data_IF_021074193831
#
_entry.id   IF_021074193831
#
_cell.length_a   1.000
_cell.length_b   1.000
_cell.length_c   1.000
_cell.angle_alpha   90.00
_cell.angle_beta   90.00
_cell.angle_gamma   90.00
#
_symmetry.space_group_name_H-M   'P 1'
#
loop_
_entity.id
_entity.type
_entity.pdbx_description
1 polymer ?
#
# COMPACT_ATOMS: atom_id res chain seq x y z
N UNK A 1 9.72 -13.16 10.84
CA UNK A 1 9.47 -13.99 9.75
C UNK A 1 11.16 -14.98 9.75
N UNK A 2 10.30 -16.39 9.82
CA UNK A 2 11.50 -17.29 10.07
C UNK A 2 12.75 -17.39 8.78
N UNK A 3 13.98 -17.59 9.15
CA UNK A 3 15.05 -17.32 8.21
C UNK A 3 14.93 -18.54 6.85
N UNK A 4 14.40 -19.55 7.33
CA UNK A 4 13.90 -20.80 6.44
C UNK A 4 12.99 -20.57 5.54
N UNK A 5 12.17 -19.20 5.53
CA UNK A 5 10.65 -18.84 5.05
C UNK A 5 11.37 -18.14 3.33
N UNK A 6 12.49 -17.64 3.80
CA UNK A 6 12.74 -16.87 2.14
C UNK A 6 13.57 -17.43 1.20
N UNK A 7 14.43 -18.75 1.59
CA UNK A 7 15.09 -19.17 0.27
C UNK A 7 13.78 -19.33 -0.75
N UNK A 8 12.27 -19.75 -0.57
CA UNK A 8 11.17 -19.78 -1.92
C UNK A 8 11.07 -18.77 -2.38
N UNK A 9 11.51 -17.45 -2.11
CA UNK A 9 10.67 -15.95 -2.54
C UNK A 9 12.33 -15.53 -3.59
N UNK A 10 11.74 -15.61 -5.01
CA UNK A 10 12.94 -14.76 -5.20
C UNK A 10 12.59 -13.89 -6.33
N UNK A 11 13.19 -12.20 -6.10
CA UNK A 11 12.86 -11.34 -6.43
C UNK A 11 13.23 -10.97 -7.72
N UNK A 12 12.39 -10.92 -8.66
CA UNK A 12 12.89 -10.19 -10.29
C UNK A 12 13.19 -8.53 -10.01
N UNK A 13 14.51 -8.70 -10.56
CA UNK A 13 15.10 -7.30 -11.17
C UNK A 13 14.43 -6.20 -11.75
N UNK A 14 13.76 -4.64 -11.08
CA UNK A 14 12.83 -4.15 -12.01
C UNK A 14 11.79 -4.86 -12.01
N UNK A 15 11.40 -5.67 -11.28
CA UNK A 15 10.06 -6.24 -11.59
C UNK A 15 8.53 -5.17 -11.16
N UNK A 16 7.43 -5.64 -11.78
CA UNK A 16 6.07 -4.63 -12.29
C UNK A 16 5.17 -4.91 -11.80
N UNK A 17 3.99 -4.50 -12.30
CA UNK A 17 3.10 -5.08 -12.17
C UNK A 17 2.36 -5.83 -13.69
N UNK A 18 3.67 -5.66 -14.78
CA UNK A 18 3.36 -6.26 -15.97
C UNK A 18 4.42 -7.68 -15.55
N UNK A 19 4.95 -7.75 -15.02
CA UNK A 19 5.88 -9.12 -14.45
C UNK A 19 5.21 -10.35 -14.65
N UNK A 20 4.00 -10.61 -14.24
CA UNK A 20 3.34 -11.84 -14.48
C UNK A 20 3.00 -12.25 -15.94
N UNK A 21 3.03 -13.33 -16.71
CA UNK A 21 2.54 -13.57 -17.93
C UNK A 21 1.21 -13.19 -18.11
N UNK A 22 1.06 -12.69 -19.47
CA UNK A 22 0.08 -12.16 -19.83
C UNK A 22 -0.33 -10.81 -19.00
N UNK A 23 0.15 -10.21 -18.70
CA UNK A 23 0.11 -8.31 -18.39
C UNK A 23 0.91 -7.75 -18.96
N UNK A 24 0.36 -6.89 -19.06
CA UNK A 24 1.13 -5.15 -19.58
C UNK A 24 0.81 -4.24 -18.93
N UNK A 25 1.48 -3.09 -18.59
CA UNK A 25 1.13 -1.93 -18.40
C UNK A 25 2.25 -0.58 -18.98
N UNK A 26 1.35 0.45 -18.81
CA UNK A 26 2.32 1.60 -19.26
C UNK A 26 1.88 2.94 -18.84
N UNK A 27 2.44 3.99 -18.78
CA UNK A 27 2.01 5.24 -18.24
C UNK A 27 2.48 6.41 -19.28
N UNK A 28 0.97 7.16 -19.38
CA UNK A 28 1.84 8.59 -20.49
C UNK A 28 1.34 9.82 -19.55
N UNK A 29 1.84 10.51 -20.56
CA UNK A 29 1.60 12.04 -20.27
C UNK A 29 0.27 12.31 -21.14
N UNK A 30 -1.12 13.20 -20.47
CA UNK A 30 -2.07 13.09 -21.03
C UNK A 30 -2.73 14.71 -21.33
N UNK A 31 -1.72 15.55 -19.50
CA UNK A 31 -1.56 16.39 -19.87
C UNK A 31 -2.43 16.94 -18.79
N UNK A 32 -2.80 16.48 -17.37
CA UNK A 32 -3.73 16.38 -16.23
C UNK A 32 -2.49 17.26 -15.60
N UNK A 33 -1.47 16.47 -15.79
CA UNK A 33 -0.06 17.81 -14.70
C UNK A 33 0.83 18.07 -15.90
N UNK A 34 1.27 18.86 -15.15
CA UNK A 34 2.13 19.77 -16.63
C UNK A 34 3.50 19.18 -17.03
N UNK A 35 4.27 18.08 -16.19
CA UNK A 35 5.17 17.51 -17.09
C UNK A 35 5.59 16.26 -16.86
N UNK A 36 4.43 15.29 -15.85
CA UNK A 36 5.08 14.02 -15.70
C UNK A 36 3.84 13.49 -16.23
N UNK A 37 4.23 11.92 -16.26
CA UNK A 37 3.07 10.82 -16.56
C UNK A 37 1.68 11.03 -15.64
N UNK A 38 0.68 10.65 -16.17
CA UNK A 38 -0.53 11.10 -15.09
C UNK A 38 -1.50 10.72 -15.69
N UNK A 39 -1.48 9.74 -16.29
CA UNK A 39 -2.60 8.55 -16.87
C UNK A 39 -1.80 7.21 -16.96
N UNK A 40 -2.27 6.02 -16.72
CA UNK A 40 -1.67 4.66 -16.98
C UNK A 40 -2.39 3.42 -16.73
N UNK A 41 -2.13 2.34 -17.17
CA UNK A 41 -3.07 1.77 -17.27
C UNK A 41 -2.61 -0.16 -17.53
N UNK A 42 -3.33 -0.64 -16.54
CA UNK A 42 -2.85 -1.77 -16.56
C UNK A 42 -3.98 -3.06 -17.36
N UNK A 43 -3.16 -3.94 -17.96
CA UNK A 43 -4.40 -5.04 -18.41
C UNK A 43 -3.36 -6.21 -19.05
N UNK A 44 -4.58 -7.06 -18.81
CA UNK A 44 -4.58 -8.51 -18.81
C UNK A 44 -4.71 -8.69 -20.24
N UNK A 45 -4.45 -10.05 -20.88
CA UNK A 45 -4.58 -11.01 -22.24
C UNK A 45 -5.88 -11.29 -21.84
N UNK A 46 -6.05 -12.02 -20.71
CA UNK A 46 -7.25 -12.97 -20.84
C UNK A 46 -8.46 -12.35 -19.46
N UNK A 47 -9.51 -12.64 -19.34
CA UNK A 47 -10.36 -12.14 -17.90
C UNK A 47 -9.66 -12.93 -16.90
N UNK A 48 -8.92 -11.86 -15.82
CA UNK A 48 -8.53 -12.19 -14.46
C UNK A 48 -9.48 -12.37 -13.37
N UNK A 49 -9.42 -12.87 -12.20
CA UNK A 49 -10.04 -12.89 -11.40
C UNK A 49 -9.68 -11.79 -10.28
N UNK A 50 -10.20 -11.29 -9.66
CA UNK A 50 -9.97 -9.44 -9.41
C UNK A 50 -10.99 -9.59 -8.23
N UNK A 51 -10.13 -9.24 -7.30
CA UNK A 51 -10.24 -8.76 -6.36
C UNK A 51 -10.13 -7.32 -5.63
N UNK A 52 -10.55 -6.34 -5.11
CA UNK A 52 -10.65 -5.03 -4.43
C UNK A 52 -10.93 -4.91 -2.72
N UNK A 53 -10.31 -3.96 -1.99
CA UNK A 53 -10.39 -3.25 -0.98
C UNK A 53 -10.15 -1.61 -0.97
N UNK A 54 -10.94 -0.79 -0.53
CA UNK A 54 -11.16 0.13 -0.39
C UNK A 54 -11.44 1.10 0.61
N UNK A 55 -10.94 2.64 0.59
CA UNK A 55 -11.39 3.26 1.63
C UNK A 55 -12.33 2.89 2.72
N UNK A 56 -12.45 3.48 3.85
CA UNK A 56 -13.82 3.51 4.64
C UNK A 56 -14.25 5.07 4.90
N UNK A 57 -13.21 6.33 4.13
CA UNK A 57 -13.85 7.28 3.98
C UNK A 57 -15.48 7.32 3.42
N UNK A 58 -16.19 8.00 4.49
CA UNK A 58 -17.96 8.24 3.56
C UNK A 58 -17.60 9.25 2.36
N UNK A 59 -16.83 9.95 1.99
CA UNK A 59 -16.81 10.92 0.81
C UNK A 59 -15.96 9.96 -0.19
N UNK A 60 -16.35 8.74 -0.64
CA UNK A 60 -15.63 7.77 -1.50
C UNK A 60 -15.63 8.79 -3.02
N UNK A 61 -14.74 8.79 -3.43
CA UNK A 61 -14.55 9.20 -4.74
C UNK A 61 -15.05 8.46 -5.96
N UNK A 62 -15.73 9.10 -6.60
CA UNK A 62 -16.58 8.53 -7.75
C UNK A 62 -15.80 7.28 -8.47
N UNK A 63 -14.62 6.80 -9.08
CA UNK A 63 -13.64 6.22 -9.36
C UNK A 63 -13.85 4.56 -8.50
N UNK A 64 -14.27 4.86 -7.04
CA UNK A 64 -14.52 3.80 -6.34
C UNK A 64 -15.45 2.98 -6.63
N UNK A 65 -16.75 4.35 -6.96
CA UNK A 65 -18.12 3.48 -6.97
C UNK A 65 -18.04 2.85 -8.59
N UNK A 66 -17.82 3.36 -9.47
CA UNK A 66 -17.36 2.51 -10.80
C UNK A 66 -16.71 1.36 -10.75
N UNK A 67 -15.65 1.52 -10.28
CA UNK A 67 -15.60 -0.22 -9.76
C UNK A 67 -15.76 -0.98 -8.92
N UNK A 68 -16.24 -0.51 -7.87
CA UNK A 68 -17.46 -1.49 -7.01
C UNK A 68 -18.26 -2.40 -8.15
N UNK A 69 -18.99 -1.41 -8.97
CA UNK A 69 -20.01 -2.11 -9.93
C UNK A 69 -19.46 -2.94 -10.64
N UNK A 70 -18.11 -2.85 -11.26
CA UNK A 70 -17.79 -3.60 -12.31
C UNK A 70 -17.67 -4.91 -11.33
N UNK A 71 -16.99 -4.56 -10.21
CA UNK A 71 -16.68 -6.25 -9.42
C UNK A 71 -17.80 -6.90 -8.86
N UNK A 72 -19.41 -5.81 -8.54
CA UNK A 72 -20.56 -6.08 -8.43
C UNK A 72 -21.11 -7.60 -9.34
N UNK A 73 -20.95 -6.42 -10.84
CA UNK A 73 -21.49 -7.89 -12.16
C UNK A 73 -20.77 -9.00 -11.98
N UNK A 74 -19.41 -9.13 -12.19
CA UNK A 74 -18.47 -10.38 -12.15
C UNK A 74 -16.71 -9.85 -11.21
N UNK A 75 -16.76 -11.42 -10.81
CA UNK A 75 -15.37 -11.23 -10.12
C UNK A 75 -14.03 -11.17 -11.38
N UNK A 76 -14.40 -10.42 -12.39
CA UNK A 76 -13.21 -10.57 -13.28
C UNK A 76 -12.84 -9.36 -13.80
N UNK A 77 -12.00 -8.42 -14.05
CA UNK A 77 -11.42 -7.32 -14.81
C UNK A 77 -10.16 -7.97 -15.51
N UNK A 78 -10.51 -7.11 -16.85
CA UNK A 78 -8.96 -7.31 -17.58
C UNK A 78 -8.40 -5.86 -17.87
N UNK A 79 -8.66 -4.68 -17.69
CA UNK A 79 -7.96 -3.48 -17.16
C UNK A 79 -8.27 -2.74 -16.12
N UNK A 80 -6.96 -1.35 -15.77
CA UNK A 80 -7.61 -1.02 -15.07
C UNK A 80 -7.10 0.43 -15.19
N UNK A 81 -7.77 1.14 -15.48
CA UNK A 81 -7.31 2.93 -15.78
C UNK A 81 -6.62 4.23 -14.53
N UNK A 82 -5.86 4.01 -14.33
CA UNK A 82 -5.33 5.13 -13.47
C UNK A 82 -5.28 6.72 -13.91
N UNK A 83 -5.90 7.76 -13.16
CA UNK A 83 -4.91 9.18 -13.74
C UNK A 83 -4.55 9.39 -12.07
N UNK A 84 -3.65 10.17 -12.16
CA UNK A 84 -3.24 11.32 -11.59
C UNK A 84 -2.84 12.64 -11.49
N UNK A 85 -2.80 13.39 -10.45
CA UNK A 85 -2.99 14.67 -10.54
C UNK A 85 -4.84 15.45 -10.02
N UNK A 86 -5.37 14.45 -10.13
CA UNK A 86 -6.89 14.84 -9.94
C UNK A 86 -7.80 13.62 -9.63
N UNK A 87 -8.32 13.73 -8.16
CA UNK A 87 -8.70 13.01 -7.11
C UNK A 87 -10.17 12.26 -7.77
N UNK A 88 -11.14 13.11 -8.74
CA UNK A 88 -11.84 12.80 -9.40
C UNK A 88 -13.01 12.83 -7.73
N UNK A 89 -13.28 13.31 -7.00
CA UNK A 89 -13.38 12.99 -5.60
C UNK A 89 -14.48 14.31 -5.32
N UNK A 90 -15.41 14.37 -4.75
CA UNK A 90 -16.16 15.59 -4.43
C UNK A 90 -16.84 16.20 -5.33
N UNK A 91 -17.04 15.63 -6.82
CA UNK A 91 -17.01 16.22 -7.78
C UNK A 91 -18.79 16.16 -8.49
N UNK A 92 -19.57 15.47 -7.18
CA UNK A 92 -21.10 15.46 -8.06
C UNK A 92 -21.37 14.14 -8.83
N UNK A 93 -22.63 14.19 -9.49
CA UNK A 93 -22.79 13.44 -10.34
C UNK A 93 -21.82 13.24 -11.76
N UNK A 94 -21.69 14.96 -11.96
CA UNK A 94 -21.06 14.74 -13.13
C UNK A 94 -19.23 14.21 -12.96
N UNK A 95 -18.90 13.85 -11.38
CA UNK A 95 -17.69 13.09 -11.64
C UNK A 95 -17.78 11.82 -11.69
N UNK A 96 -19.03 11.34 -11.25
CA UNK A 96 -19.37 9.96 -11.69
C UNK A 96 -19.25 9.71 -13.01
N UNK A 97 -20.31 10.82 -14.01
CA UNK A 97 -20.16 10.49 -15.36
C UNK A 97 -18.66 10.36 -16.01
N UNK A 98 -18.15 11.58 -15.29
CA UNK A 98 -16.50 11.40 -15.74
C UNK A 98 -15.70 9.99 -15.67
N UNK A 99 -15.97 9.36 -14.34
CA UNK A 99 -15.42 8.12 -14.10
C UNK A 99 -15.56 7.06 -15.48
N UNK A 100 -17.58 6.94 -15.28
CA UNK A 100 -18.00 5.95 -16.80
C UNK A 100 -17.47 6.42 -17.61
N UNK A 101 -17.07 7.49 -18.54
CA UNK A 101 -16.78 8.02 -19.45
C UNK A 101 -15.17 7.45 -19.82
N UNK A 102 -14.35 7.59 -18.69
CA UNK A 102 -12.98 6.88 -18.71
C UNK A 102 -12.75 5.51 -18.80
N UNK A 103 -13.83 4.50 -17.92
CA UNK A 103 -14.45 3.26 -17.94
C UNK A 103 -14.70 2.62 -19.35
N UNK A 104 -15.28 3.66 -20.02
CA UNK A 104 -16.05 2.72 -21.21
C UNK A 104 -15.43 3.15 -22.21
N UNK A 105 -14.10 4.18 -22.64
CA UNK A 105 -13.72 4.54 -23.25
C UNK A 105 -11.92 3.92 -23.37
N UNK A 106 -12.05 3.23 -22.09
CA UNK A 106 -10.82 2.04 -21.87
C UNK A 106 -11.45 0.77 -22.77
N UNK A 107 -12.87 0.43 -22.56
CA UNK A 107 -13.56 -0.45 -23.21
C UNK A 107 -13.42 -0.52 -24.49
N UNK A 108 -13.78 0.61 -24.73
CA UNK A 108 -13.66 0.57 -26.55
C UNK A 108 -12.62 0.56 -26.77
N UNK A 109 -11.66 1.22 -26.66
CA UNK A 109 -10.10 1.08 -27.10
C UNK A 109 -9.67 -0.12 -27.36
N UNK A 110 -9.75 -1.04 -26.55
CA UNK A 110 -9.10 -2.04 -25.83
C UNK A 110 -10.04 -3.60 -26.67
N UNK A 111 -11.08 -3.23 -27.28
CA UNK A 111 -12.36 -4.32 -27.31
C UNK A 111 -12.40 -5.17 -26.01
N UNK A 112 -13.14 -4.35 -24.76
CA UNK A 112 -12.79 -5.30 -23.93
C UNK A 112 -14.90 -4.82 -23.35
N UNK A 113 -15.38 -5.14 -22.46
CA UNK A 113 -16.57 -5.41 -21.81
C UNK A 113 -16.16 -3.80 -21.11
N UNK A 114 -17.34 -3.41 -20.92
CA UNK A 114 -16.87 -2.38 -19.72
C UNK A 114 -16.53 -2.31 -18.40
N UNK A 115 -17.95 -3.73 -18.06
CA UNK A 115 -17.71 -4.62 -16.63
C UNK A 115 -16.43 -4.77 -16.57
N UNK A 116 -15.10 -5.29 -17.28
CA UNK A 116 -14.08 -5.29 -17.29
C UNK A 116 -13.09 -4.33 -16.56
N UNK A 117 -13.44 -3.31 -16.86
CA UNK A 117 -12.33 -2.23 -16.35
C UNK A 117 -12.71 -1.51 -15.36
N UNK A 118 -11.56 -1.67 -14.83
CA UNK A 118 -11.62 -0.58 -13.23
C UNK A 118 -11.44 0.80 -13.33
N UNK A 119 -11.89 1.68 -12.73
CA UNK A 119 -11.03 3.23 -12.48
C UNK A 119 -10.51 4.17 -11.48
N UNK A 120 -9.42 4.18 -11.41
CA UNK A 120 -8.73 4.80 -10.28
C UNK A 120 -8.20 6.41 -10.57
N UNK A 121 -8.65 7.13 -9.41
CA UNK A 121 -7.82 8.25 -9.59
C UNK A 121 -7.27 8.99 -8.32
N UNK A 122 -6.53 9.84 -8.05
CA UNK A 122 -5.54 10.32 -7.24
C UNK A 122 -5.37 11.48 -7.56
N UNK A 123 -5.05 12.92 -7.02
CA UNK A 123 -4.72 13.88 -6.57
C UNK A 123 -5.58 14.85 -5.83
N UNK A 124 -5.76 16.07 -6.39
CA UNK A 124 -6.70 17.43 -6.28
C UNK A 124 -7.97 16.86 -6.01
N UNK A 125 -8.76 16.89 -4.51
CA UNK A 125 -9.92 16.83 -4.63
C UNK A 125 -11.07 18.58 -5.25
N UNK A 126 -12.00 18.22 -5.74
CA UNK A 126 -12.86 19.24 -5.79
C UNK A 126 -13.02 19.44 -6.93
N UNK A 127 -12.17 19.42 -7.87
CA UNK A 127 -11.79 19.58 -9.43
C UNK A 127 -12.66 18.63 -10.52
N UNK A 128 -12.49 19.19 -11.34
CA UNK A 128 -13.39 18.37 -12.22
C UNK A 128 -12.04 17.65 -13.32
N UNK A 129 -12.24 16.50 -13.54
CA UNK A 129 -11.57 15.91 -14.91
C UNK A 129 -11.48 16.69 -16.24
N UNK A 130 -10.16 16.65 -17.01
CA UNK A 130 -10.52 17.13 -18.11
C UNK A 130 -10.25 16.27 -19.01
N UNK A 131 -11.52 15.89 -19.26
CA UNK A 131 -11.91 15.00 -19.66
C UNK A 131 -11.44 14.49 -21.17
N UNK A 132 -11.57 15.59 -22.06
CA UNK A 132 -10.95 15.74 -23.26
C UNK A 132 -9.60 15.28 -23.42
N UNK A 133 -8.51 15.55 -22.48
CA UNK A 133 -7.22 15.37 -22.40
C UNK A 133 -7.00 13.37 -22.24
N UNK A 134 -7.82 13.37 -21.51
CA UNK A 134 -8.00 11.91 -20.62
C UNK A 134 -8.03 11.09 -21.87
N UNK A 135 -9.63 11.27 -22.57
CA UNK A 135 -10.00 10.38 -24.08
C UNK A 135 -8.76 10.59 -24.88
N UNK A 136 -8.30 11.63 -25.08
CA UNK A 136 -6.94 11.72 -26.49
C UNK A 136 -5.86 10.72 -25.60
N UNK A 137 -5.73 11.14 -24.30
CA UNK A 137 -4.68 9.80 -23.88
C UNK A 137 -4.78 8.63 -23.94
N UNK A 138 -6.21 7.80 -23.72
CA UNK A 138 -6.68 6.61 -23.83
C UNK A 138 -6.07 6.38 -24.78
N UNK A 139 -6.38 7.12 -26.15
CA UNK A 139 -6.44 6.58 -27.33
C UNK A 139 -5.00 6.37 -27.76
N UNK A 140 -3.68 6.74 -27.23
CA UNK A 140 -2.26 6.55 -27.38
C UNK A 140 -1.77 5.62 -26.40
N UNK A 141 -2.74 5.14 -25.45
CA UNK A 141 -2.22 4.27 -24.84
C UNK A 141 -1.80 2.71 -25.10
N UNK A 142 -2.45 2.44 -26.38
CA UNK A 142 -1.99 0.76 -27.19
C UNK A 142 -0.29 0.57 -27.41
N UNK A 143 0.03 2.24 -27.59
CA UNK A 143 1.15 2.09 -28.37
C UNK A 143 2.60 2.65 -27.33
N UNK A 144 1.64 2.09 -26.17
CA UNK A 144 2.92 2.85 -24.57
C UNK A 144 2.60 1.23 -23.31
N UNK A 145 2.00 0.57 -23.85
CA UNK A 145 1.73 -0.35 -22.77
C UNK A 145 2.48 -1.80 -23.74
N UNK A 146 3.28 -2.37 -22.53
CA UNK A 146 4.25 -3.88 -22.88
C UNK A 146 4.71 -4.50 -21.34
N UNK A 147 4.85 -5.54 -21.43
CA UNK A 147 5.59 -6.22 -20.64
C UNK A 147 6.72 -5.51 -19.90
N UNK A 148 7.29 -4.80 -20.43
CA UNK A 148 8.43 -4.19 -20.01
C UNK A 148 8.06 -2.72 -19.13
N UNK A 149 6.86 -2.64 -19.76
CA UNK A 149 6.72 -0.94 -19.24
C UNK A 149 5.78 -0.95 -17.73
N UNK A 150 5.95 -1.69 -17.43
CA UNK A 150 5.25 -1.39 -15.57
C UNK A 150 5.67 -0.29 -14.92
N UNK A 151 6.87 0.16 -15.24
CA UNK A 151 7.81 0.90 -14.51
C UNK A 151 6.91 2.52 -14.68
N UNK A 152 6.64 2.91 -16.24
CA UNK A 152 5.87 3.86 -16.76
C UNK A 152 4.24 3.93 -16.18
N UNK A 153 3.77 2.31 -15.70
CA UNK A 153 2.85 2.76 -15.16
C UNK A 153 2.81 3.08 -13.56
N UNK A 154 4.19 2.70 -12.99
CA UNK A 154 4.31 3.27 -11.36
C UNK A 154 4.49 4.68 -11.35
N UNK A 155 5.03 5.52 -12.62
CA UNK A 155 5.44 6.80 -12.67
C UNK A 155 3.77 7.23 -13.00
N UNK A 156 3.34 7.03 -13.65
CA UNK A 156 1.89 7.60 -13.81
C UNK A 156 0.97 8.22 -12.75
N UNK A 157 1.08 7.01 -11.59
CA UNK A 157 0.29 7.04 -10.53
C UNK A 157 0.70 8.03 -9.49
N UNK A 158 1.72 8.03 -9.19
CA UNK A 158 2.29 8.99 -8.56
C UNK A 158 1.95 10.39 -8.38
N UNK A 159 1.69 11.33 -6.79
CA UNK A 159 1.66 12.44 -7.42
C UNK A 159 2.86 12.96 -5.72
N UNK A 160 3.11 12.84 -4.50
CA UNK A 160 3.83 13.59 -4.24
C UNK A 160 5.22 12.93 -4.16
N UNK A 161 5.19 11.72 -4.19
CA UNK A 161 5.83 10.72 -4.05
C UNK A 161 7.31 10.48 -4.83
N UNK A 162 8.36 10.37 -4.01
CA UNK A 162 9.81 10.63 -4.97
C UNK A 162 10.37 9.27 -5.25
N UNK A 163 9.89 8.07 -5.50
CA UNK A 163 10.48 7.33 -6.12
C UNK A 163 9.06 6.26 -6.02
N UNK A 164 9.45 5.65 -7.59
CA UNK A 164 8.30 4.30 -7.98
C UNK A 164 8.69 3.17 -6.96
N UNK A 165 7.18 2.50 -6.17
CA UNK A 165 7.02 2.09 -5.53
C UNK A 165 7.03 0.49 -6.36
N UNK A 166 7.76 -0.52 -6.87
CA UNK A 166 7.22 -1.54 -7.75
C UNK A 166 8.57 -2.47 -8.00
N UNK A 167 7.82 -3.51 -7.57
CA UNK A 167 8.93 -4.73 -7.65
C UNK A 167 7.83 -6.20 -8.13
N UNK A 168 8.28 -7.40 -8.16
CA UNK A 168 7.71 -8.58 -8.71
C UNK A 168 8.61 -9.90 -7.82
N UNK A 169 8.28 -10.77 -7.87
CA UNK A 169 8.68 -12.08 -7.29
C UNK A 169 8.60 -12.87 -7.79
N UNK A 170 9.25 -14.43 -7.84
CA UNK A 170 8.72 -15.55 -8.59
C UNK A 170 8.47 -16.36 -7.58
N UNK A 171 7.64 -17.44 -7.34
CA UNK A 171 7.53 -18.63 -6.13
C UNK A 171 7.02 -20.09 -7.33
N UNK A 172 7.81 -20.83 -6.52
CA UNK A 172 7.39 -22.46 -6.74
C UNK A 172 6.09 -23.20 -6.48
N UNK A 173 4.80 -23.05 -6.91
CA UNK A 173 3.77 -24.02 -6.86
C UNK A 173 3.86 -25.32 -8.07
N UNK A 174 3.54 -26.27 -7.30
CA UNK A 174 3.49 -27.63 -8.45
C UNK A 174 4.41 -27.75 -9.46
N UNK A 175 5.70 -27.40 -9.35
CA UNK A 175 7.02 -26.92 -9.87
C UNK A 175 6.70 -26.25 -10.77
N UNK A 176 5.55 -25.14 -11.05
CA UNK A 176 5.36 -24.27 -12.09
C UNK A 176 5.90 -23.27 -11.67
N UNK A 177 6.41 -22.31 -12.09
CA UNK A 177 6.60 -20.93 -11.51
C UNK A 177 5.66 -19.93 -11.25
N UNK A 178 5.27 -19.42 -10.41
CA UNK A 178 3.96 -18.26 -10.47
C UNK A 178 4.95 -16.88 -10.33
N UNK A 179 4.57 -15.76 -11.06
CA UNK A 179 4.85 -14.66 -10.79
C UNK A 179 3.62 -13.52 -10.00
N UNK A 180 4.28 -13.10 -9.24
CA UNK A 180 3.72 -12.18 -8.23
C UNK A 180 4.41 -10.79 -8.76
N UNK A 181 3.73 -9.43 -9.13
CA UNK A 181 3.97 -8.27 -9.62
C UNK A 181 3.20 -7.18 -8.65
N UNK A 182 3.44 -6.08 -8.06
CA UNK A 182 2.91 -5.29 -7.40
C UNK A 182 3.71 -3.93 -7.69
N UNK A 183 2.78 -2.90 -7.66
CA UNK A 183 3.30 -1.50 -7.98
C UNK A 183 2.16 -0.75 -6.68
N UNK A 184 2.93 0.29 -6.27
CA UNK A 184 1.59 1.42 -5.41
C UNK A 184 2.37 2.84 -5.78
N UNK A 185 1.61 3.27 -4.87
CA UNK A 185 1.64 5.41 -4.84
C UNK A 185 1.22 5.29 -3.06
N UNK A 186 1.56 6.47 -2.55
CA UNK A 186 1.51 6.76 -1.35
C UNK A 186 2.82 7.66 -0.62
N UNK A 187 2.76 8.94 0.13
CA UNK A 187 3.39 9.81 0.46
C UNK A 187 2.83 10.60 1.39
N UNK A 188 1.64 11.56 1.18
CA UNK A 188 0.97 12.37 2.04
C UNK A 188 -0.63 11.62 2.26
N UNK A 189 -1.04 12.47 2.82
CA UNK A 189 -3.00 11.42 3.56
C UNK A 189 -2.49 9.89 3.54
N UNK A 190 -1.86 9.81 4.46
CA UNK A 190 -1.43 8.21 4.56
C UNK A 190 -2.00 7.87 6.26
N UNK A 191 -3.28 7.30 6.68
CA UNK A 191 -3.75 6.83 7.70
C UNK A 191 -4.69 5.66 7.27
N UNK A 192 -4.04 4.67 6.49
CA UNK A 192 -5.15 3.16 5.92
C UNK A 192 -5.83 3.00 7.42
N UNK A 193 -7.23 3.35 7.21
CA UNK A 193 -8.32 2.06 7.90
C UNK A 193 -9.36 1.62 6.37
N UNK A 194 -8.79 0.35 6.32
CA UNK A 194 -9.05 -0.11 4.53
C UNK A 194 -8.66 0.41 3.65
N UNK A 195 -7.51 1.48 3.65
CA UNK A 195 -6.30 1.56 2.77
C UNK A 195 -6.55 3.56 2.50
N UNK A 196 -4.96 3.88 2.54
CA UNK A 196 -5.14 5.42 2.21
C UNK A 196 -3.88 5.07 1.50
N UNK A 197 -3.80 4.84 0.17
CA UNK A 197 -3.14 4.66 -0.89
C UNK A 197 -3.35 3.78 -2.17
N UNK A 198 -2.92 3.93 -3.42
CA UNK A 198 -3.05 3.14 -4.49
C UNK A 198 -2.13 2.03 -4.18
N UNK A 199 -2.89 0.66 -5.09
CA UNK A 199 -1.57 -0.32 -4.72
C UNK A 199 -2.28 -1.39 -5.99
N UNK A 200 -1.88 -1.82 -6.76
CA UNK A 200 -2.03 -2.59 -7.64
C UNK A 200 -1.19 -4.02 -7.55
N UNK A 201 -1.92 -5.58 -7.33
CA UNK A 201 -1.18 -6.49 -7.19
C UNK A 201 -1.78 -7.14 -8.88
N UNK A 202 -0.90 -7.96 -9.22
CA UNK A 202 -1.16 -8.80 -10.26
C UNK A 202 -0.50 -10.01 -10.41
N UNK A 203 -0.85 -11.06 -10.59
CA UNK A 203 -0.25 -12.81 -10.64
C UNK A 203 -0.82 -13.34 -11.87
N UNK A 204 0.27 -14.00 -12.52
CA UNK A 204 -0.08 -15.14 -12.61
C UNK A 204 -1.19 -16.74 -12.54
N UNK A 205 -0.87 -16.48 -11.05
CA UNK A 205 -1.47 -17.51 -10.53
C UNK A 205 -3.05 -17.73 -11.17
N UNK A 206 -3.21 -19.20 -11.18
CA UNK A 206 -4.92 -19.14 -11.21
C UNK A 206 -5.21 -19.47 -9.43
N UNK A 207 -6.22 -18.97 -9.05
CA UNK A 207 -6.61 -18.78 -8.05
C UNK A 207 -8.07 -18.90 -7.40
N UNK A 208 -8.73 -19.20 -6.96
CA UNK A 208 -10.62 -19.24 -6.74
C UNK A 208 -10.76 -17.67 -5.87
N UNK A 209 -12.17 -17.02 -6.94
CA UNK A 209 -12.32 -15.60 -6.67
C UNK A 209 -12.41 -15.12 -5.03
N UNK A 210 -12.78 -16.05 -4.19
CA UNK A 210 -12.98 -16.11 -2.65
C UNK A 210 -11.78 -16.16 -2.14
N UNK A 211 -11.03 -16.90 -2.68
CA UNK A 211 -9.60 -17.11 -1.97
C UNK A 211 -8.98 -15.52 -2.23
N UNK A 212 -9.10 -15.11 -3.19
CA UNK A 212 -8.50 -13.89 -3.59
C UNK A 212 -9.00 -12.86 -3.01
N UNK A 213 -10.36 -12.62 -2.66
CA UNK A 213 -11.12 -12.03 -1.82
C UNK A 213 -10.81 -11.85 -0.59
N UNK A 214 -10.13 -13.03 -0.07
CA UNK A 214 -9.80 -13.27 1.34
C UNK A 214 -8.45 -12.66 1.64
N UNK A 215 -7.60 -13.56 0.86
CA UNK A 215 -6.59 -13.15 1.18
C UNK A 215 -5.77 -11.85 0.95
N UNK A 216 -6.16 -11.16 -0.29
CA UNK A 216 -6.27 -9.37 -0.14
C UNK A 216 -6.68 -8.61 0.85
N UNK A 217 -8.04 -9.37 1.66
CA UNK A 217 -8.10 -8.36 2.70
C UNK A 217 -7.41 -8.69 3.92
N UNK A 218 -6.95 -9.71 4.44
CA UNK A 218 -6.33 -10.51 5.42
C UNK A 218 -4.76 -9.74 5.57
N UNK A 219 -3.95 -10.13 3.99
CA UNK A 219 -3.04 -9.02 3.77
C UNK A 219 -2.94 -7.91 4.11
N UNK A 220 -3.73 -7.07 3.46
CA UNK A 220 -4.28 -5.64 3.89
C UNK A 220 -3.99 -5.19 5.46
N UNK A 221 -4.89 -5.97 6.16
CA UNK A 221 -5.13 -5.87 7.01
C UNK A 221 -3.51 -5.91 7.79
N UNK A 222 -2.92 -6.26 7.78
CA UNK A 222 -1.87 -7.02 8.47
C UNK A 222 0.03 -5.95 7.23
N UNK A 223 -0.85 -5.64 6.71
CA UNK A 223 0.53 -4.35 5.70
C UNK A 223 -0.38 -2.99 5.54
N UNK A 224 -0.95 -2.51 4.33
CA UNK A 224 -1.50 -1.54 4.31
C UNK A 224 -2.04 -0.61 5.58
N UNK A 225 -2.87 -1.35 5.91
CA UNK A 225 -3.19 -0.88 7.17
C UNK A 225 -2.77 -0.27 8.57
N UNK A 226 -1.52 -0.82 8.48
CA UNK A 226 -0.58 -0.82 9.45
C UNK A 226 0.20 0.51 9.27
N UNK A 227 0.16 1.03 8.13
CA UNK A 227 1.29 2.17 8.48
C UNK A 227 0.39 3.34 8.36
N UNK A 228 1.36 5.09 8.44
CA UNK A 228 0.45 6.07 8.84
C UNK A 228 1.54 7.06 8.45
N UNK A 229 1.49 7.95 7.94
CA UNK A 229 2.39 9.55 7.53
C UNK A 229 1.65 10.35 8.49
N UNK A 230 0.49 10.54 8.16
CA UNK A 230 -0.25 12.00 8.42
C UNK A 230 -1.29 11.85 9.50
N UNK A 231 -2.35 10.51 9.66
CA UNK A 231 -3.08 10.31 10.49
C UNK A 231 -4.67 10.42 9.60
N UNK A 232 -4.35 10.68 7.98
CA UNK A 232 -5.35 11.25 7.53
C UNK A 232 -6.00 10.27 6.46
N UNK A 233 -7.13 10.13 6.32
CA UNK A 233 -7.36 8.57 5.50
C UNK A 233 -8.06 9.68 4.27
N UNK A 234 -7.86 9.25 3.39
CA UNK A 234 -7.95 9.67 1.70
C UNK A 234 -9.33 9.47 1.63
N UNK A 235 -9.90 9.95 0.13
CA UNK A 235 -11.32 9.56 -0.48
C UNK A 235 -11.31 8.62 -1.44
N UNK A 236 -10.12 8.33 -2.10
CA UNK A 236 -9.94 7.43 -3.07
C UNK A 236 -8.79 6.08 -3.19
N UNK A 237 -8.50 5.84 -1.95
CA UNK A 237 -8.03 4.56 -1.49
C UNK A 237 -8.52 3.12 -1.94
N UNK A 238 -7.75 2.55 -2.81
CA UNK A 238 -7.98 1.13 -3.06
C UNK A 238 -6.67 0.24 -3.21
N UNK A 239 -7.06 -1.24 -3.06
CA UNK A 239 -5.76 -2.02 -2.94
C UNK A 239 -6.73 -3.32 -4.00
N UNK A 240 -6.19 -3.50 -4.97
CA UNK A 240 -6.63 -4.18 -5.83
C UNK A 240 -5.92 -5.02 -6.41
N UNK A 241 -6.19 -6.52 -6.85
CA UNK A 241 -5.39 -7.61 -7.16
C UNK A 241 -5.83 -8.24 -8.38
N UNK A 242 -5.77 -8.72 -9.37
CA UNK A 242 -5.87 -9.27 -10.74
C UNK A 242 -4.84 -10.59 -10.48
N UNK A 243 -5.80 -12.11 -10.99
CA UNK A 243 -4.81 -13.42 -11.16
C UNK A 243 -5.85 -13.84 -12.32
N UNK A 244 -4.72 -13.54 -13.97
CA UNK A 244 -5.29 -13.85 -14.94
C UNK A 244 -5.12 -15.70 -15.06
N UNK A 245 -4.20 -16.25 -14.24
CA UNK A 245 -4.35 -18.01 -14.41
C UNK A 245 -3.20 -18.72 -14.95
N UNK A 246 -2.58 -17.77 -16.16
CA UNK A 246 -1.37 -17.99 -17.40
C UNK A 246 -0.52 -18.99 -16.59
N UNK A 247 -0.28 -19.08 -15.42
CA UNK A 247 0.77 -19.64 -14.84
C UNK A 247 0.51 -21.34 -15.43
N UNK A 248 -1.16 -21.61 -15.14
CA UNK A 248 -1.71 -22.92 -15.28
C UNK A 248 -1.67 -24.46 -14.03
N UNK A 249 -1.07 -23.55 -12.88
CA UNK A 249 -1.36 -24.41 -12.00
C UNK A 249 -2.81 -24.55 -11.35
N UNK A 250 -3.10 -25.51 -10.62
CA UNK A 250 -4.59 -26.03 -10.28
C UNK A 250 -5.28 -25.11 -9.38
N UNK A 251 -6.49 -24.68 -9.49
CA UNK A 251 -7.01 -23.30 -8.60
C UNK A 251 -6.33 -23.50 -7.06
N UNK A 252 -6.09 -22.13 -6.86
CA UNK A 252 -5.54 -22.00 -5.18
C UNK A 252 -6.73 -21.76 -4.64
N UNK A 253 -6.70 -22.28 -3.55
CA UNK A 253 -7.79 -21.65 -1.93
C UNK A 253 -6.77 -22.01 -1.04
N UNK A 254 -7.42 -21.99 0.22
CA UNK A 254 -7.04 -22.47 1.60
C UNK A 254 -6.67 -23.97 1.68
N UNK A 255 -7.10 -25.10 0.87
CA UNK A 255 -7.30 -26.27 1.13
C UNK A 255 -6.29 -26.67 0.54
N UNK A 256 -5.39 -25.76 -0.69
CA UNK A 256 -4.43 -26.11 -1.43
C UNK A 256 -2.66 -26.67 -0.45
N UNK A 257 -2.26 -27.43 -1.04
CA UNK A 257 -1.26 -28.26 -0.01
C UNK A 257 0.22 -26.99 -0.36
N UNK A 258 0.20 -25.91 -1.35
CA UNK A 258 1.00 -25.11 -1.15
C UNK A 258 0.33 -23.44 -1.44
N UNK A 259 -0.32 -23.45 -0.50
CA UNK A 259 -1.02 -22.32 -0.01
C UNK A 259 -0.58 -21.34 0.26
N UNK A 260 0.27 -21.50 1.83
CA UNK A 260 1.33 -21.27 2.75
C UNK A 260 2.30 -20.48 1.82
N UNK A 261 2.74 -21.10 0.44
CA UNK A 261 3.81 -20.60 -0.37
C UNK A 261 3.15 -19.64 -1.47
N UNK A 262 1.94 -19.22 -1.35
CA UNK A 262 1.20 -18.39 -1.97
C UNK A 262 0.94 -17.07 -1.24
N UNK A 263 0.85 -17.40 -0.47
CA UNK A 263 0.26 -16.57 0.69
C UNK A 263 1.04 -15.50 1.13
N UNK A 264 2.60 -16.25 1.50
CA UNK A 264 4.12 -15.72 2.18
C UNK A 264 4.31 -14.70 0.70
N UNK A 265 3.97 -15.14 -0.24
CA UNK A 265 4.43 -14.43 -1.46
C UNK A 265 3.92 -12.97 -1.69
N UNK A 266 2.49 -13.52 -1.41
CA UNK A 266 1.27 -12.28 -1.73
C UNK A 266 1.72 -11.13 -0.49
N UNK A 267 1.96 -11.56 0.74
CA UNK A 267 2.36 -11.12 1.89
C UNK A 267 3.41 -10.13 1.51
N UNK A 268 4.04 -10.36 1.07
CA UNK A 268 5.87 -10.59 0.93
C UNK A 268 5.72 -9.00 0.23
N UNK A 269 4.65 -9.03 -0.70
CA UNK A 269 4.63 -7.65 -1.96
C UNK A 269 4.18 -6.62 -1.43
N UNK A 270 2.94 -6.97 -0.88
CA UNK A 270 2.38 -6.09 -0.09
C UNK A 270 2.98 -5.33 0.52
N UNK A 271 3.61 -6.18 1.96
CA UNK A 271 4.65 -5.82 3.15
C UNK A 271 5.84 -4.60 2.56
N UNK A 272 6.54 -5.17 1.28
CA UNK A 272 7.33 -4.18 0.88
C UNK A 272 7.08 -2.74 -0.03
N UNK A 273 5.69 -2.91 -0.20
CA UNK A 273 5.23 -2.03 -1.34
C UNK A 273 4.67 -0.97 0.14
N UNK A 274 3.92 -1.43 1.11
CA UNK A 274 3.70 -1.10 2.54
C UNK A 274 4.71 -0.12 3.23
N UNK A 275 6.06 -0.54 2.99
CA UNK A 275 7.39 0.10 4.05
C UNK A 275 7.38 0.80 2.99
N UNK A 276 7.70 1.30 2.02
CA UNK A 276 8.09 1.97 0.53
C UNK A 276 7.36 3.27 0.31
N UNK A 277 5.69 2.84 0.92
CA UNK A 277 4.66 3.87 1.27
C UNK A 277 5.07 4.83 2.48
N UNK A 278 5.22 3.98 3.52
CA UNK A 278 5.45 4.89 4.89
C UNK A 278 7.19 5.50 4.97
N UNK A 279 8.19 4.90 4.15
CA UNK A 279 9.44 5.50 3.91
C UNK A 279 9.78 6.75 2.81
N UNK A 280 8.72 6.88 2.10
CA UNK A 280 8.44 8.00 1.13
C UNK A 280 7.38 9.10 1.72
N UNK A 281 7.14 9.22 3.08
CA UNK A 281 6.23 9.96 3.47
C UNK A 281 6.59 11.71 3.14
N UNK A 282 5.92 12.20 2.69
CA UNK A 282 6.29 13.59 2.61
C UNK A 282 7.34 14.34 3.61
N UNK A 283 8.29 14.84 3.01
CA UNK A 283 9.35 15.54 3.52
C UNK A 283 10.47 14.13 4.95
N UNK A 284 10.09 12.95 5.22
CA UNK A 284 10.60 12.44 5.93
C UNK A 284 12.25 12.20 5.65
N UNK A 285 12.65 11.93 6.78
CA UNK A 285 13.90 11.02 6.65
C UNK A 285 14.13 9.60 6.53
N UNK A 286 13.17 8.76 7.63
CA UNK A 286 13.42 7.78 8.80
C UNK A 286 12.23 6.97 8.61
N UNK A 287 12.53 5.85 8.12
CA UNK A 287 11.41 4.63 7.96
C UNK A 287 11.42 4.22 9.72
N UNK A 288 10.37 4.31 9.91
CA UNK A 288 10.27 3.51 11.68
C UNK A 288 9.39 2.47 11.32
N UNK A 289 9.63 1.57 12.17
CA UNK A 289 9.09 0.12 12.29
C UNK A 289 8.64 0.00 13.93
N UNK A 290 7.76 -0.05 14.02
CA UNK A 290 7.19 -0.55 15.69
C UNK A 290 6.63 -2.04 15.70
N UNK A 291 7.16 -2.39 16.30
CA UNK A 291 6.30 -4.18 16.81
C UNK A 291 6.67 -4.21 18.85
N UNK A 292 5.10 -4.29 18.76
CA UNK A 292 4.14 -5.00 20.05
C UNK A 292 3.86 -6.47 19.67
N UNK A 293 4.91 -6.58 20.85
CA UNK A 293 4.55 -8.38 21.17
C UNK A 293 4.22 -8.58 22.73
N UNK A 294 3.53 -9.46 23.24
CA UNK A 294 3.25 -9.76 24.34
C UNK A 294 1.64 -9.15 24.63
N UNK A 295 0.98 -8.82 22.93
CA UNK A 295 -0.42 -8.59 23.66
C UNK A 295 -1.34 -8.85 24.14
N UNK A 296 -2.12 -9.38 24.95
CA UNK A 296 -3.20 -10.10 25.28
C UNK A 296 -4.65 -10.07 23.97
N UNK A 297 -4.27 -9.24 22.96
CA UNK A 297 -5.32 -9.44 21.28
C UNK A 297 -4.42 -9.43 20.06
N UNK A 298 -4.94 -9.83 19.19
CA UNK A 298 -4.02 -8.96 17.77
C UNK A 298 -4.68 -7.39 17.57
N UNK A 299 -5.90 -7.24 18.25
CA UNK A 299 -6.38 -5.78 18.18
C UNK A 299 -5.29 -4.85 19.02
N UNK A 300 -4.91 -5.17 20.16
CA UNK A 300 -4.73 -4.46 21.13
C UNK A 300 -3.18 -4.29 20.39
N UNK A 301 -2.60 -5.97 19.80
CA UNK A 301 -1.04 -5.05 19.39
C UNK A 301 -1.30 -4.33 18.42
N UNK A 302 -2.20 -4.49 17.75
CA UNK A 302 -2.28 -3.50 16.05
C UNK A 302 -2.29 -1.98 16.55
N UNK A 303 -3.34 -2.11 17.02
CA UNK A 303 -4.08 -0.50 17.71
C UNK A 303 -2.53 0.34 18.84
N UNK A 304 -2.12 -0.33 19.19
CA UNK A 304 -0.87 0.25 19.80
C UNK A 304 0.37 0.80 19.42
N UNK A 305 0.89 -0.49 18.23
CA UNK A 305 1.40 0.04 17.36
C UNK A 305 1.53 0.76 16.81
N UNK A 306 0.47 1.01 15.85
CA UNK A 306 -0.67 2.07 15.29
C UNK A 306 -0.10 3.43 16.03
N UNK A 307 -0.91 3.43 17.06
CA UNK A 307 -0.52 4.73 17.87
C UNK A 307 0.85 5.22 18.40
N UNK A 308 1.80 4.51 18.49
CA UNK A 308 3.11 4.72 18.82
C UNK A 308 3.27 5.28 17.52
N UNK A 309 3.45 4.44 16.30
CA UNK A 309 3.78 5.10 15.35
C UNK A 309 3.35 6.50 14.43
N UNK A 310 2.37 6.41 15.03
CA UNK A 310 1.05 7.61 14.41
C UNK A 310 1.41 9.27 15.34
N UNK A 311 2.29 8.84 16.87
CA UNK A 311 2.09 9.96 17.55
C UNK A 311 3.27 10.84 17.40
N UNK A 312 2.26 12.35 16.52
CA UNK A 312 3.34 13.49 16.63
C UNK A 312 4.45 13.66 17.80
N UNK A 313 4.27 13.28 18.82
CA UNK A 313 5.69 13.68 19.64
C UNK A 313 6.88 12.38 19.59
N UNK A 314 6.36 11.14 19.07
CA UNK A 314 7.13 10.09 18.85
C UNK A 314 7.94 10.65 16.91
N UNK A 315 7.03 10.87 16.69
CA UNK A 315 7.62 11.38 15.16
C UNK A 315 8.70 12.46 15.20
N UNK A 316 8.51 13.58 15.67
CA UNK A 316 9.07 14.33 16.09
C UNK A 316 10.57 14.60 16.87
N UNK A 317 10.06 13.08 18.23
CA UNK A 317 11.64 12.58 18.89
C UNK A 317 12.39 12.24 17.98
N UNK A 318 12.14 11.06 17.15
CA UNK A 318 12.73 10.32 16.34
C UNK A 318 13.61 11.21 14.96
N UNK A 319 13.10 12.46 14.57
CA UNK A 319 13.52 13.39 13.93
C UNK A 319 14.71 13.91 14.39
N UNK A 320 14.84 14.71 15.47
CA UNK A 320 15.84 14.51 16.15
C UNK A 320 17.02 13.93 16.88
N UNK A 321 16.49 12.15 16.64
CA UNK A 321 17.48 11.06 17.10
C UNK A 321 17.56 11.07 19.27
N UNK A 322 16.04 11.88 19.41
CA UNK A 322 15.95 12.20 20.74
C UNK A 322 15.80 10.84 21.19
N UNK A 323 15.83 10.10 21.93
CA UNK A 323 15.88 8.43 22.92
C UNK A 323 14.82 8.81 24.10
N UNK A 324 13.52 9.28 23.60
CA UNK A 324 12.31 9.58 24.68
C UNK A 324 11.46 8.83 24.52
N UNK A 325 11.50 7.72 25.36
CA UNK A 325 10.99 6.35 25.85
C UNK A 325 9.67 7.10 26.48
N UNK A 326 9.90 8.13 27.00
CA UNK A 326 8.73 8.54 27.76
C UNK A 326 7.28 9.12 26.90
N UNK A 327 7.32 9.62 25.29
CA UNK A 327 6.54 9.40 24.38
C UNK A 327 5.72 8.07 24.07
N UNK A 328 6.82 7.24 23.89
CA UNK A 328 6.05 5.77 23.77
C UNK A 328 5.46 5.58 24.82
N UNK A 329 6.03 5.63 26.41
CA UNK A 329 5.03 5.34 27.02
C UNK A 329 3.34 6.03 27.58
N UNK A 330 3.62 7.57 26.82
CA UNK A 330 2.20 8.52 26.43
C UNK A 330 1.45 7.82 25.12
N UNK A 331 1.76 7.37 24.35
CA UNK A 331 1.18 6.82 22.82
C UNK A 331 0.44 5.62 23.10
N UNK A 332 1.19 4.58 24.13
CA UNK A 332 0.90 3.54 24.73
C UNK A 332 -0.33 3.67 25.72
N UNK A 333 -0.23 4.68 26.44
CA UNK A 333 -1.35 4.82 27.28
C UNK A 333 -2.55 5.34 26.57
N UNK A 334 -2.74 5.78 25.94
CA UNK A 334 -3.70 6.80 24.90
C UNK A 334 -4.32 5.72 23.83
N UNK A 335 -3.72 4.43 24.08
CA UNK A 335 -4.37 2.87 23.18
C UNK A 335 -5.90 2.95 23.38
N UNK A 336 -6.15 3.23 24.59
CA UNK A 336 -7.81 3.18 25.03
C UNK A 336 -7.58 1.01 25.93
N UNK A 337 -6.49 0.53 25.66
CA UNK A 337 -6.28 -0.74 25.90
C UNK A 337 -6.08 -0.63 27.80
N UNK A 338 -6.26 -1.48 28.27
CA UNK A 338 -5.67 -1.80 29.59
C UNK A 338 -3.96 -2.66 29.94
N UNK A 339 -2.82 -1.65 30.35
CA UNK A 339 -1.56 -1.86 30.30
C UNK A 339 -1.24 -1.88 31.97
N UNK A 340 -0.70 -2.60 31.78
CA UNK A 340 0.58 -2.59 33.28
C UNK A 340 1.61 -2.07 33.58
N UNK A 341 2.01 -1.08 33.76
CA UNK A 341 3.33 0.18 33.78
C UNK A 341 4.30 -0.49 34.43
N UNK A 342 3.73 -1.65 34.94
CA UNK A 342 4.81 -2.27 35.91
C UNK A 342 6.16 -3.75 34.70
N UNK A 343 4.95 -4.05 33.61
CA UNK A 343 5.65 -5.24 32.73
C UNK A 343 6.08 -4.57 31.60
N UNK A 344 6.28 -3.46 31.45
CA UNK A 344 6.52 -3.01 30.08
C UNK A 344 8.03 -2.84 29.75
N UNK A 345 8.64 -3.40 28.42
CA UNK A 345 9.66 -3.22 28.21
C UNK A 345 10.27 -2.55 26.56
N UNK A 346 10.97 -1.96 26.67
CA UNK A 346 10.91 -0.88 25.59
C UNK A 346 12.51 -0.94 24.78
N UNK A 347 12.77 -0.96 23.64
CA UNK A 347 14.06 -1.31 23.03
C UNK A 347 14.03 -0.20 21.72
N UNK A 348 15.20 0.53 21.74
CA UNK A 348 14.85 1.52 20.99
C UNK A 348 16.20 0.86 19.69
N UNK A 349 16.28 0.38 18.90
CA UNK A 349 17.21 -0.28 17.75
C UNK A 349 17.51 -1.31 18.79
N UNK A 350 18.62 -1.38 19.15
CA UNK A 350 19.50 -2.75 19.66
C UNK A 350 19.92 -2.21 21.12
N UNK A 351 19.02 -1.45 21.83
CA UNK A 351 18.93 -0.74 23.12
C UNK A 351 17.97 -0.77 23.93
N UNK A 352 18.06 -1.44 24.79
CA UNK A 352 16.87 -1.64 26.00
C UNK A 352 17.05 -0.19 27.07
N UNK A 353 15.79 0.81 26.70
CA UNK A 353 15.72 1.65 27.31
C UNK A 353 14.80 1.57 29.27
N UNK A 354 13.73 0.21 28.53
CA UNK A 354 12.59 0.42 29.59
C UNK A 354 12.71 -1.41 29.81
N UNK A 355 12.77 -1.55 31.11
CA UNK A 355 12.39 -3.10 31.20
C UNK A 355 11.94 -3.19 32.79
N UNK A 356 10.64 -4.41 32.23
CA UNK A 356 9.87 -4.09 33.79
C UNK A 356 8.99 -3.19 34.40
N UNK A 357 8.77 -1.87 33.12
CA UNK A 357 8.24 -0.65 33.68
C UNK A 357 9.57 0.44 34.38
N UNK A 358 10.81 -0.21 33.93
CA UNK A 358 11.91 0.34 34.96
C UNK A 358 13.07 0.87 34.13
N UNK A 359 13.36 2.59 34.00
CA UNK A 359 14.51 2.65 33.64
C UNK A 359 16.00 2.00 33.56
N UNK A 360 16.06 1.42 32.57
CA UNK A 360 17.19 1.01 32.64
C UNK A 360 18.88 1.85 32.11
N UNK A 361 19.73 1.38 32.56
CA UNK A 361 21.09 2.42 32.23
C UNK A 361 21.78 1.76 30.43
N UNK A 362 21.93 3.37 30.02
CA UNK A 362 22.35 3.29 28.53
C UNK A 362 22.73 4.42 28.53
N UNK A 363 24.23 4.60 27.41
CA UNK A 363 24.68 5.61 27.11
C UNK A 363 23.88 6.36 26.17
N UNK A 364 23.32 7.70 26.30
CA UNK A 364 22.56 8.85 25.52
C UNK A 364 22.84 8.48 24.48
N UNK A 365 24.09 8.47 23.82
CA UNK A 365 25.00 9.19 22.48
C UNK A 365 24.66 7.38 21.97
N UNK A 366 24.92 6.24 22.46
CA UNK A 366 24.55 5.00 21.48
C UNK A 366 22.93 5.36 21.37
N UNK A 367 21.75 5.16 21.57
CA UNK A 367 20.74 5.54 21.74
C UNK A 367 20.45 6.54 20.38
N UNK A 368 21.31 7.82 20.44
CA UNK A 368 21.41 8.80 19.23
C UNK A 368 21.53 8.18 18.49
N UNK A 369 23.22 7.30 18.08
CA UNK A 369 23.37 6.62 16.84
C UNK A 369 22.47 5.95 16.51
N UNK A 370 21.98 4.99 16.89
CA UNK A 370 21.00 3.98 16.82
C UNK A 370 19.66 4.78 16.16
N UNK A 371 19.27 5.91 16.39
CA UNK A 371 18.35 6.55 15.88
C UNK A 371 18.52 7.08 14.93
N UNK A 372 19.54 8.03 14.62
CA UNK A 372 20.23 8.66 13.87
C UNK A 372 20.00 7.59 12.17
N UNK A 373 19.90 6.51 12.36
CA UNK A 373 19.86 5.45 11.01
C UNK A 373 18.98 5.76 10.67
N UNK A 374 18.69 5.45 9.05
CA UNK A 374 17.66 5.59 7.94
C UNK A 374 16.58 5.02 8.30
N UNK A 375 16.59 4.12 9.04
CA UNK A 375 15.43 3.03 9.60
C UNK A 375 15.64 2.44 10.68
N UNK A 376 14.55 3.22 11.41
CA UNK A 376 14.91 2.65 13.04
C UNK A 376 13.83 2.05 13.38
N UNK A 377 14.00 0.88 14.69
CA UNK A 377 12.93 0.06 14.90
C UNK A 377 12.80 0.33 16.23
N UNK A 378 11.23 0.21 16.99
CA UNK A 378 11.05 0.44 18.11
C UNK A 378 10.31 -0.86 18.42
N UNK A 379 10.81 -1.69 19.56
CA UNK A 379 9.99 -2.75 19.99
C UNK A 379 9.68 -2.58 21.32
N UNK A 380 8.36 -3.27 20.94
CA UNK A 380 7.70 -2.76 22.64
C UNK A 380 7.51 -4.57 23.58
N UNK A 381 7.52 -4.92 24.34
CA UNK A 381 6.69 -5.80 24.92
C UNK A 381 5.86 -5.82 26.43
N UNK A 382 4.80 -6.14 25.90
CA UNK A 382 3.63 -5.71 26.81
C UNK A 382 3.40 -6.57 28.05
N UNK A 383 3.94 -8.19 27.89
CA UNK A 383 3.85 -9.47 29.02
C UNK A 383 2.59 -9.78 29.07
N UNK A 384 1.70 -9.17 28.59
CA UNK A 384 0.22 -9.81 28.74
C UNK A 384 -0.13 -10.80 27.71
N UNK A 385 0.21 -11.35 26.83
CA UNK A 385 -0.07 -12.68 26.21
C UNK A 385 0.75 -12.80 24.87
N UNK A 386 -0.11 -13.57 24.27
CA UNK A 386 1.04 -14.14 23.23
C UNK A 386 0.66 -13.41 21.60
N UNK A 387 -0.16 -12.18 21.45
CA UNK A 387 -0.38 -11.55 19.97
C UNK A 387 0.71 -10.76 20.14
N UNK A 388 0.88 -10.61 18.26
CA UNK A 388 1.76 -9.39 18.28
C UNK A 388 1.37 -8.87 17.24
N UNK A 389 1.87 -7.45 16.78
CA UNK A 389 1.62 -6.85 15.56
C UNK A 389 3.02 -5.87 14.81
N UNK A 390 3.00 -5.50 13.72
CA UNK A 390 4.23 -4.40 13.15
C UNK A 390 3.59 -3.27 12.67
N UNK A 391 3.70 -1.94 13.18
CA UNK A 391 3.21 -1.00 12.17
C UNK A 391 4.47 -0.35 11.58
N UNK A 392 4.50 0.60 10.48
CA UNK A 392 5.32 1.32 10.19
C UNK A 392 4.60 2.65 9.62
N UNK A 393 5.61 3.36 9.47
CA UNK A 393 5.50 5.12 9.74
C UNK A 393 6.67 6.06 9.40
N UNK A 394 6.94 7.39 9.78
CA UNK A 394 8.44 7.78 9.19
C UNK A 394 8.06 9.17 10.27
N UNK A 395 9.19 9.23 10.64
CA UNK A 395 9.54 11.00 11.33
C UNK A 395 9.02 11.91 10.65
N UNK A 396 8.82 12.98 11.75
CA UNK A 396 7.90 14.66 11.37
C UNK A 396 9.17 15.01 11.12
N UNK A 397 9.20 16.04 10.05
CA UNK A 397 10.31 16.74 9.40
C UNK A 397 9.43 18.25 9.58
N UNK A 398 9.97 19.52 9.37
CA UNK A 398 9.57 20.83 8.89
C UNK A 398 9.26 20.68 7.67
N UNK A 399 10.28 19.95 6.72
CA UNK A 399 9.28 19.82 5.18
C UNK A 399 8.17 19.05 4.60
N UNK A 400 7.58 18.17 5.91
CA UNK A 400 6.00 18.11 5.88
C UNK A 400 5.84 19.56 6.00
N UNK A 401 5.49 19.69 6.79
CA UNK A 401 4.93 21.45 7.16
C UNK A 401 5.38 22.37 5.70
N UNK A 402 6.28 22.16 5.17
CA UNK A 402 7.12 22.75 4.14
C UNK A 402 5.72 22.65 3.04
N UNK A 403 6.15 20.91 2.63
CA UNK A 403 4.94 20.92 1.29
C UNK A 403 3.70 21.00 1.90
N UNK A 404 3.08 20.60 2.61
CA UNK A 404 1.30 21.26 2.51
C UNK A 404 1.18 22.09 3.19
N UNK A 405 1.94 23.49 3.16
CA UNK A 405 1.35 24.89 3.42
C UNK A 405 1.80 24.93 1.59
N UNK A 406 2.42 24.88 1.11
CA UNK A 406 2.82 25.40 -0.29
C UNK A 406 1.85 24.57 -1.62
N UNK A 407 1.47 23.07 -1.25
CA UNK A 407 1.24 22.34 -1.98
C UNK A 407 -0.78 21.85 -2.08
N UNK A 408 -1.15 22.11 -2.66
CA UNK A 408 -2.56 21.82 -2.94
C UNK A 408 -3.25 20.84 -3.58
N UNK A 409 -3.52 19.79 -2.50
CA UNK A 409 -4.04 18.47 -2.58
C UNK A 409 -5.53 18.60 -2.82
#
# INVERSE_FOLDING_TARGET
>A
MNQLKQEKIRVIPNGSVSSPKGFQAGGIHCGIRKKKKDLGLIISAVPAVSAAVYTLNIFQAAPIQVTKESLADSPYLQAVIVNSGNANAYTGEQGLLDAYEMRDTVAKTFDLSPMNVAVSSTGVIGERLPMERIVEGIAKLPDSISSENGLAFGEAILTTDTFVKSLAIEIGIEGKKITIGGTAKGSGMIHPNMATMLAFITTDANIHPEALQKILRDVTDQTFNMITVDGDTSTNDMVLAMANGLAGNTPLNENHPEWEVFYQGFTYIAQQLAKWIAKDGEGATKLVSVKVDGASSLMMAKTIAKKIVGSNLVKAALYGADGNWGRIIVAIGNSGYPVDPHTIDITLGPIMVLKNGQKQRYEEEEVTEALSQSEVEIQVDLHLGEYSAEAWGCDLTYEYVRINATYRT
#
